data_IF_635671240676
#
_entry.id   IF_635671240676
#
_cell.length_a   1.000
_cell.length_b   1.000
_cell.length_c   1.000
_cell.angle_alpha   90.00
_cell.angle_beta   90.00
_cell.angle_gamma   90.00
#
_symmetry.space_group_name_H-M   'P 1'
#
loop_
_entity.id
_entity.type
_entity.pdbx_description
1 polymer ?
#
# COMPACT_ATOMS: atom_id res chain seq x y z
N UNK A 1 -3.60 48.40 -15.73
CA UNK A 1 -3.11 46.87 -16.64
C UNK A 1 -1.86 46.05 -16.39
N UNK A 2 -0.70 46.45 -17.20
CA UNK A 2 0.49 45.28 -16.72
C UNK A 2 0.93 45.28 -15.23
N UNK A 3 0.50 45.62 -13.98
CA UNK A 3 0.55 45.03 -12.93
C UNK A 3 -0.32 44.25 -12.69
N UNK A 4 -1.56 43.51 -13.11
CA UNK A 4 -2.61 42.75 -13.17
C UNK A 4 -1.84 41.97 -13.49
N UNK A 5 -1.50 41.92 -14.88
CA UNK A 5 -0.67 40.90 -15.85
C UNK A 5 0.42 39.87 -15.20
N UNK A 6 1.12 41.13 -14.11
CA UNK A 6 2.07 40.58 -13.66
C UNK A 6 1.83 39.58 -12.37
N UNK A 7 0.67 40.35 -11.54
CA UNK A 7 0.28 39.22 -10.78
C UNK A 7 -0.26 37.71 -10.76
N UNK A 8 -1.19 38.15 -12.14
CA UNK A 8 -1.74 36.53 -12.41
C UNK A 8 -0.44 35.50 -13.08
N UNK A 9 0.72 36.30 -13.63
CA UNK A 9 1.70 35.36 -14.04
C UNK A 9 2.38 34.52 -12.62
N UNK A 10 2.64 35.37 -11.57
CA UNK A 10 2.69 34.51 -10.25
C UNK A 10 2.30 33.91 -9.39
N UNK A 11 0.84 34.05 -9.68
CA UNK A 11 -0.16 33.01 -8.97
C UNK A 11 -0.32 31.65 -9.99
N UNK A 12 0.07 31.94 -11.23
CA UNK A 12 -0.19 30.19 -12.21
C UNK A 12 1.53 29.61 -12.12
N UNK A 13 2.48 30.30 -11.63
CA UNK A 13 3.88 29.55 -11.24
C UNK A 13 3.16 29.21 -9.49
N UNK A 14 3.05 29.75 -8.89
CA UNK A 14 2.44 28.63 -7.52
C UNK A 14 1.32 27.74 -7.48
N UNK A 15 0.79 27.89 -8.16
CA UNK A 15 -0.73 26.34 -8.63
C UNK A 15 -0.59 25.68 -9.57
N UNK A 16 0.69 25.40 -9.71
CA UNK A 16 1.43 23.83 -10.63
C UNK A 16 2.24 23.39 -9.36
N UNK A 17 2.52 23.94 -8.13
CA UNK A 17 3.20 23.50 -7.07
C UNK A 17 2.43 22.86 -5.98
N UNK A 18 0.81 23.27 -6.21
CA UNK A 18 -0.30 22.59 -5.62
C UNK A 18 -0.65 21.66 -5.96
N UNK A 19 -0.32 20.88 -7.32
CA UNK A 19 -0.66 19.58 -8.04
C UNK A 19 0.31 18.33 -7.66
N UNK A 20 0.96 18.55 -6.62
CA UNK A 20 1.93 17.58 -5.70
C UNK A 20 1.43 16.75 -5.17
N UNK A 21 1.02 15.48 -5.62
CA UNK A 21 0.88 13.92 -4.69
C UNK A 21 -0.48 13.72 -4.24
N UNK A 22 -1.08 12.83 -4.61
CA UNK A 22 -1.69 11.56 -4.23
C UNK A 22 -2.83 12.35 -3.97
N UNK A 23 -3.67 13.00 -4.71
CA UNK A 23 -5.15 13.26 -4.18
C UNK A 23 -6.05 11.43 -5.16
N UNK A 24 -6.12 10.50 -4.01
CA UNK A 24 -7.41 9.70 -4.64
C UNK A 24 -7.30 9.36 -5.53
N UNK A 25 -6.68 7.58 -5.78
CA UNK A 25 -6.67 6.68 -6.31
C UNK A 25 -7.64 5.81 -5.64
N UNK A 26 -9.06 5.58 -5.70
CA UNK A 26 -10.04 5.30 -4.93
C UNK A 26 -9.76 3.89 -3.81
N UNK A 27 -10.31 4.99 -2.71
CA UNK A 27 -10.84 4.18 -1.73
C UNK A 27 -10.67 3.28 -0.66
N UNK A 28 -9.03 2.41 -1.35
CA UNK A 28 -8.97 1.55 -0.58
C UNK A 28 -7.06 1.45 -0.67
N UNK A 29 -6.66 1.49 0.66
CA UNK A 29 -5.34 1.45 0.79
C UNK A 29 -4.81 0.10 0.74
N UNK A 30 -3.68 0.20 0.15
CA UNK A 30 -2.60 -1.09 -0.36
C UNK A 30 -1.86 -1.10 0.31
N UNK A 31 -1.39 -2.59 1.32
CA UNK A 31 -0.37 -2.98 1.64
C UNK A 31 0.00 -4.16 0.87
N UNK A 32 1.83 -4.37 1.00
CA UNK A 32 1.98 -5.47 0.35
C UNK A 32 2.80 -6.34 1.62
N UNK A 33 2.41 -7.51 1.84
CA UNK A 33 3.07 -8.15 3.22
C UNK A 33 3.57 -9.75 2.63
N UNK A 34 4.48 -10.48 2.96
CA UNK A 34 5.79 -11.61 2.95
C UNK A 34 4.41 -12.90 4.04
N UNK A 35 4.25 -13.59 3.24
CA UNK A 35 3.71 -14.41 4.36
C UNK A 35 4.65 -15.66 5.09
N UNK A 36 4.79 -15.20 6.34
CA UNK A 36 5.68 -16.07 6.77
C UNK A 36 5.24 -16.71 7.94
N UNK A 37 5.73 -18.33 7.95
CA UNK A 37 5.30 -18.58 9.33
C UNK A 37 3.74 -18.98 9.41
N UNK A 38 3.15 -19.87 10.41
CA UNK A 38 1.47 -20.41 10.34
C UNK A 38 0.68 -19.58 11.11
N UNK A 39 -0.25 -19.73 10.89
CA UNK A 39 -1.52 -18.80 11.57
C UNK A 39 -1.61 -19.01 12.74
N UNK A 40 -2.85 -18.30 13.46
CA UNK A 40 -2.75 -18.85 15.05
C UNK A 40 -3.99 -20.07 14.68
N UNK A 41 -4.57 -20.08 15.94
CA UNK A 41 -5.52 -21.22 16.33
C UNK A 41 -6.84 -20.93 15.63
N UNK A 42 -7.30 -19.16 15.30
CA UNK A 42 -8.25 -19.17 14.88
C UNK A 42 -8.19 -18.98 12.72
N UNK A 43 -7.12 -19.21 13.02
CA UNK A 43 -6.91 -19.33 11.13
C UNK A 43 -5.91 -17.82 10.90
N UNK A 44 -5.42 -17.03 11.69
CA UNK A 44 -5.34 -15.69 11.43
C UNK A 44 -3.87 -15.44 11.22
N UNK A 45 -3.66 -15.06 10.62
CA UNK A 45 -2.48 -14.09 9.92
C UNK A 45 -2.34 -12.38 10.60
N UNK A 46 -1.14 -12.67 11.38
CA UNK A 46 -0.57 -10.80 11.94
C UNK A 46 0.88 -11.29 11.18
N UNK A 47 0.71 -10.26 10.65
CA UNK A 47 1.92 -9.92 9.86
C UNK A 47 2.37 -8.45 9.59
N UNK A 48 4.27 -8.03 9.12
CA UNK A 48 3.65 -6.91 9.01
C UNK A 48 3.87 -6.11 8.06
N UNK A 49 3.10 -5.38 6.91
CA UNK A 49 2.50 -5.20 5.90
C UNK A 49 3.23 -3.53 5.08
N UNK A 50 3.76 -3.42 4.42
CA UNK A 50 4.61 -1.90 3.81
C UNK A 50 3.40 -1.61 2.71
N UNK A 51 3.34 -0.46 2.90
CA UNK A 51 2.83 0.53 1.91
C UNK A 51 3.80 0.81 0.67
N UNK A 52 3.25 1.42 -0.36
CA UNK A 52 4.24 1.56 -1.67
C UNK A 52 5.42 2.55 -0.85
N UNK A 53 5.34 3.37 -0.11
CA UNK A 53 6.20 4.51 0.63
C UNK A 53 6.94 3.73 1.60
N UNK A 54 6.94 2.62 1.78
CA UNK A 54 7.78 1.39 2.92
C UNK A 54 7.54 1.81 4.03
N UNK A 55 6.18 2.25 4.56
CA UNK A 55 6.06 2.51 5.89
C UNK A 55 5.14 1.13 6.36
N UNK A 56 5.89 1.00 7.99
CA UNK A 56 5.12 -0.58 8.48
C UNK A 56 3.40 -0.56 9.10
N UNK A 57 3.22 -1.03 8.90
CA UNK A 57 1.40 -1.52 9.34
C UNK A 57 1.05 -2.84 9.72
N UNK A 58 1.09 -2.82 10.87
CA UNK A 58 0.90 -4.73 11.89
C UNK A 58 -0.65 -4.76 10.94
N UNK A 59 -0.89 -5.53 10.17
CA UNK A 59 -2.34 -6.26 9.88
C UNK A 59 -2.56 -7.30 10.20
N UNK A 60 -3.82 -7.73 10.29
CA UNK A 60 -4.11 -9.17 11.04
C UNK A 60 -5.33 -9.47 10.54
N UNK A 61 -5.26 -10.41 9.09
CA UNK A 61 -6.71 -11.51 8.61
C UNK A 61 -5.96 -12.61 8.07
N UNK A 62 -6.88 -13.37 7.72
CA UNK A 62 -7.18 -14.75 7.32
C UNK A 62 -7.39 -15.07 5.94
N UNK A 63 -6.98 -16.32 5.31
CA UNK A 63 -7.15 -16.68 3.98
C UNK A 63 -8.85 -16.81 3.93
N UNK A 64 -8.98 -16.69 3.04
CA UNK A 64 -10.88 -16.92 3.08
C UNK A 64 -11.02 -17.74 1.88
N UNK A 65 -11.84 -18.80 1.97
CA UNK A 65 -11.84 -20.34 0.90
C UNK A 65 -11.47 -21.92 1.95
N UNK A 66 -11.48 -22.65 1.38
CA UNK A 66 -11.52 -24.07 2.06
C UNK A 66 -9.26 -24.37 2.35
N UNK A 67 -8.64 -23.45 1.46
CA UNK A 67 -7.56 -24.13 2.53
C UNK A 67 -7.34 -22.92 2.96
N UNK A 68 -7.37 -22.56 4.30
CA UNK A 68 -7.01 -21.44 5.22
C UNK A 68 -5.40 -21.03 5.86
N UNK A 69 -4.77 -22.01 4.91
CA UNK A 69 -3.36 -21.67 4.71
C UNK A 69 -3.02 -20.75 3.34
N UNK A 70 -1.79 -19.29 3.57
CA UNK A 70 -1.03 -18.98 2.39
C UNK A 70 -0.26 -19.78 2.20
N UNK A 71 0.34 -20.13 1.07
CA UNK A 71 1.39 -20.69 0.62
C UNK A 71 3.02 -19.98 1.36
N UNK A 72 3.60 -20.64 1.61
CA UNK A 72 4.71 -19.73 2.52
C UNK A 72 5.99 -19.12 1.92
N UNK A 73 6.23 -18.14 2.07
CA UNK A 73 7.10 -17.07 1.34
C UNK A 73 6.10 -16.29 0.31
N UNK A 74 5.43 -16.32 -0.26
CA UNK A 74 4.22 -15.55 -0.80
C UNK A 74 3.98 -14.02 -0.96
N UNK A 75 4.10 -13.51 -1.82
CA UNK A 75 3.83 -11.78 -1.61
C UNK A 75 2.50 -11.24 -1.77
N UNK A 76 1.94 -10.90 -1.05
CA UNK A 76 0.45 -10.75 -1.12
C UNK A 76 0.12 -9.13 -0.97
N UNK A 77 -0.81 -8.80 -1.82
CA UNK A 77 -1.02 -7.34 -1.79
C UNK A 77 -2.47 -7.51 -0.95
N UNK A 78 -2.46 -6.68 0.13
CA UNK A 78 -3.77 -6.62 0.58
C UNK A 78 -4.52 -5.54 0.65
N UNK A 79 -5.76 -5.00 0.35
CA UNK A 79 -6.69 -4.26 0.34
C UNK A 79 -7.03 -3.88 1.92
N UNK A 80 -7.06 -2.62 2.20
CA UNK A 80 -7.57 -2.45 3.15
C UNK A 80 -8.36 -1.33 3.08
N UNK A 81 -9.66 -1.18 3.66
CA UNK A 81 -10.96 0.05 4.20
C UNK A 81 -10.15 0.35 5.01
N UNK A 82 -10.71 1.89 5.39
CA UNK A 82 -10.90 2.03 6.67
C UNK A 82 -9.48 2.88 7.56
N UNK A 83 -9.13 1.62 8.73
CA UNK A 83 -8.01 1.80 9.26
C UNK A 83 -7.40 0.33 9.16
N UNK A 84 -7.92 -0.67 9.22
CA UNK A 84 -7.13 -1.99 9.47
C UNK A 84 -8.33 -3.22 8.81
N UNK A 85 -9.19 -2.55 8.64
CA UNK A 85 -10.01 -3.90 7.89
C UNK A 85 -9.79 -4.11 6.25
N UNK A 86 -9.35 -5.60 6.21
CA UNK A 86 -8.88 -6.28 5.13
C UNK A 86 -10.50 -6.43 4.39
N UNK A 87 -10.21 -6.14 3.24
CA UNK A 87 -11.50 -6.41 2.25
C UNK A 87 -10.96 -7.31 1.36
N UNK A 88 -9.89 -7.47 0.94
CA UNK A 88 -9.21 -8.83 0.06
C UNK A 88 -8.26 -8.78 0.13
N UNK A 89 -6.79 -9.57 -0.54
CA UNK A 89 -5.78 -9.72 -0.92
C UNK A 89 -5.23 -10.37 -2.35
N UNK A 90 -4.88 -10.80 -2.93
CA UNK A 90 -3.94 -10.77 -4.10
C UNK A 90 -2.60 -11.43 -3.95
N UNK A 91 -1.99 -12.69 -4.26
CA UNK A 91 -0.84 -12.99 -4.71
C UNK A 91 -0.29 -12.16 -5.54
N UNK A 92 1.20 -11.93 -5.37
CA UNK A 92 1.67 -10.46 -6.40
C UNK A 92 3.45 -11.82 -6.76
N UNK A 93 3.60 -11.16 -7.85
CA UNK A 93 5.20 -11.36 -8.08
C UNK A 93 6.06 -10.80 -7.56
N UNK A 94 7.26 -10.82 -6.73
CA UNK A 94 8.65 -10.05 -6.41
C UNK A 94 8.17 -9.08 -7.33
N UNK A 95 8.28 -8.87 -8.71
CA UNK A 95 8.53 -7.74 -9.54
C UNK A 95 7.81 -6.83 -9.34
N UNK A 96 6.44 -7.27 -8.92
CA UNK A 96 4.88 -5.88 -9.51
C UNK A 96 5.68 -5.48 -7.63
N UNK A 97 6.15 -5.47 -6.74
CA UNK A 97 6.41 -5.34 -5.49
C UNK A 97 6.98 -4.28 -5.68
N UNK A 98 6.71 -2.93 -5.05
CA UNK A 98 6.94 -0.91 -5.15
C UNK A 98 8.55 -1.37 -4.64
N UNK A 99 9.83 -0.71 -5.27
CA UNK A 99 10.89 -0.75 -4.82
C UNK A 99 11.01 -0.87 -3.50
N UNK A 100 10.24 0.48 -2.81
CA UNK A 100 10.52 0.81 -1.27
C UNK A 100 10.30 -0.26 -0.77
N UNK A 101 9.06 -0.95 -1.31
CA UNK A 101 8.84 -2.82 -0.42
C UNK A 101 9.68 -3.56 -0.36
N UNK A 102 10.52 -3.75 -1.69
CA UNK A 102 11.04 -4.69 -1.92
C UNK A 102 12.72 -4.26 -0.95
N UNK A 103 13.33 -3.18 -0.81
CA UNK A 103 13.85 -2.86 0.46
C UNK A 103 13.94 -2.67 1.54
N UNK A 104 12.68 -2.76 1.93
CA UNK A 104 12.07 -3.39 3.52
C UNK A 104 11.86 -4.79 3.66
N UNK A 105 11.62 -5.64 2.65
CA UNK A 105 11.46 -6.89 2.79
C UNK A 105 13.02 -7.71 2.37
N UNK A 106 13.75 -7.08 2.12
CA UNK A 106 15.48 -7.40 1.98
C UNK A 106 15.54 -8.38 0.81
N UNK A 107 14.60 -7.47 -0.55
CA UNK A 107 14.14 -8.72 -1.46
C UNK A 107 15.70 -8.26 -2.65
N UNK A 108 16.79 -8.86 -3.37
CA UNK A 108 17.49 -8.46 -3.69
C UNK A 108 16.88 -8.47 -5.40
#
# INVERSE_FOLDING_TARGET
MKRLIALFAVITLFASILVGCDYNRNGKQQYYVQTVGDPNDNGEYTLPAFDEKGNELKLTFMKTGENRKFKEHAFLRVYVKDTDRVTAYEEVSKDELPTKVKDKLNIK
#
